data_IF_505222003890
#
_entry.id   IF_505222003890
#
_cell.length_a   1.000
_cell.length_b   1.000
_cell.length_c   1.000
_cell.angle_alpha   90.00
_cell.angle_beta   90.00
_cell.angle_gamma   90.00
#
_symmetry.space_group_name_H-M   'P 1'
#
loop_
_entity.id
_entity.type
_entity.pdbx_description
1 polymer ?
#
# COMPACT_ATOMS: atom_id res chain seq x y z
N UNK A 1 18.42 6.73 8.87
CA UNK A 1 17.90 5.69 7.82
C UNK A 1 16.48 4.96 8.09
N UNK A 2 15.75 5.05 6.98
CA UNK A 2 14.30 4.15 7.07
C UNK A 2 14.10 2.66 6.84
N UNK A 3 13.88 1.80 7.69
CA UNK A 3 14.04 0.50 7.78
C UNK A 3 12.33 -0.03 7.98
N UNK A 4 11.85 -0.26 6.56
CA UNK A 4 10.56 -0.91 6.64
C UNK A 4 10.45 -2.71 6.04
N UNK A 5 9.30 -3.07 6.17
CA UNK A 5 9.15 -4.42 5.38
C UNK A 5 8.88 -4.60 4.45
N UNK A 6 9.35 -5.47 3.48
CA UNK A 6 9.40 -5.74 2.09
C UNK A 6 8.54 -5.17 1.27
N UNK A 7 8.42 -4.40 0.38
CA UNK A 7 7.09 -3.75 -0.26
C UNK A 7 7.31 -2.39 0.28
N UNK A 8 7.36 -2.00 1.19
CA UNK A 8 7.42 -0.60 1.60
C UNK A 8 8.26 0.26 1.63
N UNK A 9 7.91 1.41 0.56
CA UNK A 9 8.67 2.89 0.44
C UNK A 9 8.37 3.50 1.42
N UNK A 10 9.55 4.40 2.22
CA UNK A 10 9.98 5.38 3.53
C UNK A 10 9.51 6.60 3.22
N UNK A 11 9.42 6.96 1.62
CA UNK A 11 8.37 8.57 1.20
C UNK A 11 6.95 7.58 1.48
N UNK A 12 6.29 6.79 0.65
CA UNK A 12 5.11 6.59 0.64
C UNK A 12 4.86 6.03 1.71
N UNK A 13 5.31 5.30 2.38
CA UNK A 13 5.05 5.02 4.21
C UNK A 13 4.49 5.99 4.56
N UNK A 14 5.16 7.20 4.68
CA UNK A 14 5.23 8.57 5.68
C UNK A 14 3.72 9.16 5.06
N UNK A 15 3.45 9.12 3.61
CA UNK A 15 2.71 9.60 3.03
C UNK A 15 0.99 9.06 3.41
N UNK A 16 0.73 7.49 3.49
CA UNK A 16 0.21 6.35 4.00
C UNK A 16 -0.34 6.97 5.50
N UNK A 17 0.68 6.96 6.35
CA UNK A 17 0.35 7.61 7.73
C UNK A 17 -0.58 9.11 7.60
N UNK A 18 0.30 9.46 6.77
CA UNK A 18 -0.30 10.89 6.90
C UNK A 18 -2.09 11.13 5.92
N UNK A 19 -1.90 10.25 5.05
CA UNK A 19 -3.40 9.99 4.57
C UNK A 19 -4.20 9.46 5.63
N UNK A 20 -4.02 8.24 6.79
CA UNK A 20 -5.16 7.59 7.34
C UNK A 20 -5.56 8.73 8.24
N UNK A 21 -4.40 10.02 8.82
CA UNK A 21 -5.27 10.75 9.92
C UNK A 21 -5.88 12.43 8.85
N UNK A 22 -5.23 12.17 7.49
CA UNK A 22 -5.61 13.49 7.13
C UNK A 22 -7.50 13.80 7.22
N UNK A 23 -7.30 14.86 7.13
CA UNK A 23 -9.28 15.66 6.71
C UNK A 23 -9.41 15.98 5.48
N UNK A 24 -8.58 16.03 4.26
CA UNK A 24 -8.40 16.30 2.96
C UNK A 24 -7.92 15.21 2.69
N UNK A 25 -8.10 14.06 2.46
CA UNK A 25 -7.50 12.96 1.65
C UNK A 25 -6.89 12.75 0.20
N UNK A 26 -7.96 13.55 -0.67
CA UNK A 26 -7.55 14.02 -1.94
C UNK A 26 -6.27 15.08 -1.99
N UNK A 27 -6.08 16.12 -1.11
CA UNK A 27 -4.23 16.48 -1.21
C UNK A 27 -3.17 15.44 -0.73
N UNK A 28 -3.43 14.50 0.10
CA UNK A 28 -2.34 13.63 0.65
C UNK A 28 -2.04 12.52 -1.15
N UNK A 29 -3.70 11.76 -1.45
CA UNK A 29 -3.56 11.44 -2.94
C UNK A 29 -2.53 12.13 -3.64
N UNK A 30 -2.67 13.27 -4.18
CA UNK A 30 -2.05 14.25 -4.72
C UNK A 30 -0.47 13.71 -4.30
N UNK A 31 -0.17 14.10 -3.54
CA UNK A 31 1.09 14.33 -2.94
C UNK A 31 1.76 12.73 -3.54
N UNK A 32 1.18 11.54 -3.00
CA UNK A 32 1.46 10.27 -3.25
C UNK A 32 1.89 10.49 -4.94
N UNK A 33 0.63 10.05 -5.72
CA UNK A 33 0.65 10.41 -7.10
C UNK A 33 2.18 11.22 -7.49
N UNK A 34 2.37 11.90 -6.68
CA UNK A 34 3.85 13.10 -7.43
C UNK A 34 4.90 11.96 -7.02
N UNK A 35 5.02 11.74 -5.77
CA UNK A 35 6.09 10.82 -5.27
C UNK A 35 6.41 9.82 -5.99
N UNK A 36 5.27 8.60 -6.45
CA UNK A 36 5.45 7.19 -6.81
C UNK A 36 5.83 8.23 -8.26
N UNK A 37 5.53 9.02 -9.08
CA UNK A 37 6.19 9.15 -10.12
C UNK A 37 7.15 9.24 -10.13
N UNK A 38 8.48 9.65 -9.11
CA UNK A 38 9.45 10.04 -9.06
C UNK A 38 10.67 8.63 -8.36
N UNK A 39 9.58 7.52 -7.80
CA UNK A 39 10.46 6.58 -7.65
C UNK A 39 11.27 5.56 -9.40
N UNK A 40 12.16 5.30 -8.84
CA UNK A 40 13.05 4.01 -9.43
C UNK A 40 12.44 3.13 -10.10
N UNK A 41 12.65 2.97 -11.14
CA UNK A 41 11.73 1.54 -11.84
C UNK A 41 11.61 0.16 -10.66
N UNK A 42 12.41 0.41 -10.09
CA UNK A 42 12.09 -0.69 -8.94
C UNK A 42 11.26 -0.46 -8.42
N UNK A 43 10.85 0.30 -7.57
CA UNK A 43 9.92 0.80 -6.14
C UNK A 43 8.67 1.12 -7.38
N UNK A 44 8.84 1.88 -8.47
CA UNK A 44 7.31 2.02 -9.35
C UNK A 44 6.45 1.27 -9.26
N UNK A 45 6.33 0.13 -8.52
CA UNK A 45 5.02 -0.61 -8.81
C UNK A 45 4.61 -0.66 -7.62
N UNK A 46 5.28 -0.71 -6.31
CA UNK A 46 5.25 -0.65 -5.36
C UNK A 46 4.13 0.70 -5.18
N UNK A 47 4.95 2.22 -5.39
CA UNK A 47 4.49 3.05 -5.08
C UNK A 47 3.08 3.43 -5.85
N UNK A 48 2.79 2.63 -7.28
CA UNK A 48 1.57 2.72 -7.71
C UNK A 48 0.55 2.03 -7.07
N UNK A 49 0.90 0.40 -6.25
CA UNK A 49 -0.05 0.01 -5.43
C UNK A 49 -0.40 1.32 -4.37
N UNK A 50 0.76 2.13 -3.51
CA UNK A 50 0.40 2.62 -2.62
C UNK A 50 -0.77 3.53 -2.67
N UNK A 51 -0.48 4.29 -4.08
CA UNK A 51 -1.60 5.39 -4.78
C UNK A 51 -3.00 4.39 -4.77
N UNK A 52 -3.47 3.65 -5.48
CA UNK A 52 -4.16 2.14 -5.66
C UNK A 52 -5.06 2.33 -4.22
N UNK A 53 -4.31 2.18 -3.20
CA UNK A 53 -4.86 2.04 -1.67
C UNK A 53 -5.36 3.32 -1.64
N UNK A 54 -4.66 4.30 -1.49
CA UNK A 54 -5.34 5.77 -1.08
C UNK A 54 -6.26 6.34 -2.27
N UNK A 55 -6.62 5.53 -3.45
CA UNK A 55 -7.71 6.00 -4.32
C UNK A 55 -9.11 5.65 -4.51
N UNK A 56 -8.77 4.16 -3.88
CA UNK A 56 -10.35 3.40 -3.46
C UNK A 56 -10.17 3.57 -1.46
N UNK A 57 -9.37 3.81 -0.80
CA UNK A 57 -9.81 4.03 0.86
C UNK A 57 -10.18 5.34 0.65
N UNK A 58 -10.08 6.29 -0.31
CA UNK A 58 -11.16 7.44 -0.40
C UNK A 58 -12.43 7.65 -0.36
N UNK A 59 -12.70 6.29 -1.28
CA UNK A 59 -13.97 6.19 -1.80
C UNK A 59 -14.94 5.47 -0.79
N UNK A 60 -14.34 4.35 0.25
CA UNK A 60 -14.50 3.35 0.95
C UNK A 60 -13.60 3.53 2.47
N UNK A 61 -14.07 3.91 3.42
CA UNK A 61 -12.83 4.00 4.60
C UNK A 61 -12.80 2.62 4.96
N UNK A 62 -13.45 1.48 5.25
CA UNK A 62 -13.20 0.21 5.27
C UNK A 62 -12.39 -0.31 3.70
N UNK A 63 -11.89 -0.14 3.11
CA UNK A 63 -11.02 -0.71 1.69
C UNK A 63 -9.48 -1.40 2.74
N UNK A 64 -9.35 -0.52 3.63
CA UNK A 64 -7.95 -1.23 3.71
C UNK A 64 -8.13 -2.66 4.49
N UNK A 65 -9.11 -2.60 5.56
CA UNK A 65 -9.60 -3.68 6.27
C UNK A 65 -9.93 -4.74 5.45
N UNK A 66 -10.87 -4.50 4.68
CA UNK A 66 -11.39 -5.86 3.73
C UNK A 66 -10.26 -6.55 2.94
N UNK A 67 -9.43 -5.42 2.15
CA UNK A 67 -8.46 -6.22 1.70
C UNK A 67 -7.14 -6.40 2.17
N UNK A 68 -6.89 -6.35 3.28
CA UNK A 68 -6.16 -6.80 4.15
C UNK A 68 -6.09 -8.44 4.36
N UNK A 69 -8.12 -8.35 5.11
CA UNK A 69 -8.93 -9.94 5.08
C UNK A 69 -8.39 -10.82 3.87
N UNK A 70 -9.22 -10.13 2.85
CA UNK A 70 -8.88 -10.74 1.66
C UNK A 70 -7.40 -11.42 1.21
N UNK A 71 -6.32 -10.70 0.73
CA UNK A 71 -4.96 -11.13 1.05
C UNK A 71 -4.38 -12.12 1.96
N UNK A 72 -4.83 -11.86 3.05
CA UNK A 72 -4.56 -12.78 4.41
C UNK A 72 -4.89 -14.41 3.97
N UNK A 73 -6.46 -14.14 3.41
CA UNK A 73 -7.17 -15.26 2.86
C UNK A 73 -6.49 -16.33 1.46
N UNK A 74 -5.83 -15.30 0.46
CA UNK A 74 -5.67 -15.93 -0.43
C UNK A 74 -4.43 -16.37 -0.21
N UNK A 75 -2.98 -15.91 0.87
CA UNK A 75 -1.72 -16.32 1.12
C UNK A 75 -1.86 -17.54 1.33
N UNK A 76 -3.30 -17.77 2.66
CA UNK A 76 -3.16 -19.23 3.34
C UNK A 76 -3.68 -20.12 2.10
N UNK A 77 -4.19 -19.74 1.06
CA UNK A 77 -4.56 -20.61 -0.02
C UNK A 77 -3.58 -21.48 -0.63
N UNK A 78 -3.48 -23.08 -0.47
CA UNK A 78 -2.49 -24.02 -0.86
C UNK A 78 -2.23 -23.93 -2.67
N UNK A 79 -3.69 -23.67 -2.98
CA UNK A 79 -3.70 -23.64 -4.58
C UNK A 79 -2.36 -22.51 -4.95
N UNK A 80 -2.15 -21.41 -4.28
CA UNK A 80 -1.24 -20.06 -4.82
C UNK A 80 -0.48 -20.34 -4.96
N UNK A 81 0.44 -19.92 -5.95
CA UNK A 81 2.09 -20.14 -6.02
C UNK A 81 2.99 -19.65 -5.25
N UNK A 82 3.93 -19.88 -4.94
CA UNK A 82 5.05 -19.04 -3.83
C UNK A 82 5.03 -18.43 -4.26
N UNK A 83 5.34 -17.74 -5.41
CA UNK A 83 5.81 -16.14 -6.16
C UNK A 83 4.45 -15.24 -5.58
N UNK A 84 3.58 -15.67 -5.89
CA UNK A 84 2.13 -14.75 -5.70
C UNK A 84 1.98 -14.87 -4.09
N UNK A 85 2.39 -15.68 -3.05
CA UNK A 85 2.22 -15.61 -1.82
C UNK A 85 2.97 -14.16 -1.56
N UNK A 86 3.87 -14.42 -2.01
CA UNK A 86 5.33 -13.68 -1.57
C UNK A 86 4.77 -12.09 -1.73
N UNK A 87 4.25 -11.98 -3.26
CA UNK A 87 3.74 -10.68 -3.54
C UNK A 87 2.42 -10.12 -2.32
N UNK A 88 1.44 -11.18 -2.42
CA UNK A 88 0.74 -10.73 -1.32
C UNK A 88 1.11 -10.50 -0.21
N UNK A 89 2.02 -10.93 0.75
CA UNK A 89 2.84 -10.46 1.68
C UNK A 89 3.52 -8.92 1.83
N UNK A 90 3.94 -8.49 0.62
CA UNK A 90 3.90 -7.35 0.26
C UNK A 90 3.00 -6.19 0.07
N UNK A 91 2.30 -6.56 -0.08
CA UNK A 91 1.45 -6.08 -0.20
C UNK A 91 0.29 -5.40 0.71
N UNK A 92 0.37 -6.68 2.05
CA UNK A 92 0.09 -6.53 3.32
C UNK A 92 0.78 -5.77 3.97
N UNK A 93 1.96 -5.74 3.58
CA UNK A 93 3.35 -4.83 4.64
C UNK A 93 2.93 -3.18 3.85
N UNK A 94 2.09 -3.15 2.70
CA UNK A 94 2.17 -1.81 2.84
C UNK A 94 0.56 -1.42 2.88
N UNK A 95 -0.20 -2.58 2.96
CA UNK A 95 -1.33 -1.90 3.92
C UNK A 95 -1.14 -1.76 5.34
N UNK A 96 -0.40 -2.30 6.13
CA UNK A 96 -0.04 -2.05 7.66
C UNK A 96 0.66 -0.56 7.16
N UNK A 97 1.18 -0.20 6.48
CA UNK A 97 0.88 1.54 6.49
C UNK A 97 0.02 2.44 6.81
N UNK A 98 -1.08 1.96 6.60
CA UNK A 98 -2.58 2.71 6.44
C UNK A 98 -3.36 2.18 8.01
N UNK A 99 -2.66 1.67 8.80
CA UNK A 99 -3.55 0.82 9.81
C UNK A 99 -2.73 2.21 11.11
#
# INVERSE_FOLDING_TARGET
MWIGLPGQLGDMHGLAKEFAGAKDKAKVLKKAEAAAAKLPTADAEHGKYYVKVMTKASADGEFVTKETARLKKMQDDGSVSAAKKEQFGRRLNILSSFA
#
